data_IF_932817946603
#
_entry.id   IF_932817946603
#
_cell.length_a   1.000
_cell.length_b   1.000
_cell.length_c   1.000
_cell.angle_alpha   90.00
_cell.angle_beta   90.00
_cell.angle_gamma   90.00
#
_symmetry.space_group_name_H-M   'P 1'
#
loop_
_entity.id
_entity.type
_entity.pdbx_description
1 polymer ?
#
# COMPACT_ATOMS: atom_id res chain seq x y z
N UNK A 1 3.27 -37.76 -9.58
CA UNK A 1 2.99 -37.10 -10.58
C UNK A 1 3.33 -35.20 -10.84
N UNK A 2 4.50 -34.90 -11.68
CA UNK A 2 5.15 -33.02 -11.23
C UNK A 2 4.07 -32.48 -11.78
N UNK A 3 3.74 -31.95 -10.91
CA UNK A 3 2.21 -30.44 -10.98
C UNK A 3 3.35 -29.43 -12.36
N UNK A 4 2.79 -29.73 -13.36
CA UNK A 4 3.64 -28.67 -14.47
C UNK A 4 3.67 -27.07 -13.61
N UNK A 5 4.30 -26.82 -13.12
CA UNK A 5 4.57 -25.40 -13.02
C UNK A 5 4.28 -24.02 -13.95
N UNK A 6 3.22 -23.01 -13.99
CA UNK A 6 3.08 -22.45 -14.70
C UNK A 6 3.42 -21.08 -14.49
N UNK A 7 4.23 -20.56 -15.41
CA UNK A 7 4.40 -19.38 -15.13
C UNK A 7 2.96 -18.57 -14.46
N UNK A 8 3.43 -17.22 -14.08
CA UNK A 8 2.74 -16.21 -13.53
C UNK A 8 2.20 -15.31 -15.22
N UNK A 9 0.79 -15.29 -14.93
CA UNK A 9 0.25 -14.59 -16.08
C UNK A 9 -0.70 -13.55 -15.80
N UNK A 10 -0.35 -12.04 -16.49
CA UNK A 10 -1.63 -10.88 -15.28
C UNK A 10 -2.47 -11.53 -15.18
N UNK A 11 -3.38 -11.99 -15.69
CA UNK A 11 -4.89 -12.22 -15.91
C UNK A 11 -5.07 -13.12 -14.98
N UNK A 12 -3.99 -13.39 -14.58
CA UNK A 12 -4.32 -14.43 -13.20
C UNK A 12 -3.69 -13.92 -11.41
N UNK A 13 -3.10 -12.75 -11.51
CA UNK A 13 -3.06 -11.62 -10.91
C UNK A 13 -4.21 -11.85 -10.32
N UNK A 14 -4.61 -12.11 -9.11
CA UNK A 14 -6.17 -12.28 -8.49
C UNK A 14 -5.53 -11.99 -7.33
N UNK A 15 -6.92 -11.67 -6.12
CA UNK A 15 -6.88 -11.80 -4.54
C UNK A 15 -6.82 -13.32 -4.25
N UNK A 16 -5.92 -13.41 -4.03
CA UNK A 16 -5.59 -14.94 -3.15
C UNK A 16 -4.90 -15.87 -3.90
N UNK A 17 -4.19 -15.23 -5.06
CA UNK A 17 -3.12 -15.72 -5.93
C UNK A 17 -2.00 -16.42 -5.05
N UNK A 18 -1.76 -17.63 -5.19
CA UNK A 18 -0.48 -18.02 -4.64
C UNK A 18 0.91 -18.14 -5.56
N UNK A 19 1.40 -17.73 -5.32
CA UNK A 19 2.85 -17.68 -5.98
C UNK A 19 4.04 -17.50 -5.42
N UNK A 20 4.95 -17.75 -6.42
CA UNK A 20 6.56 -18.24 -6.07
C UNK A 20 7.40 -17.64 -6.83
N UNK A 21 8.56 -16.89 -5.92
CA UNK A 21 9.48 -16.73 -6.99
C UNK A 21 11.26 -18.03 -6.84
N UNK A 22 11.55 -17.27 -8.04
CA UNK A 22 12.72 -18.21 -7.91
C UNK A 22 13.55 -18.66 -7.29
N UNK A 23 14.06 -17.35 -6.21
CA UNK A 23 15.12 -17.26 -5.08
C UNK A 23 14.33 -17.26 -4.01
N UNK A 24 12.84 -17.88 -3.47
CA UNK A 24 12.34 -17.92 -2.11
C UNK A 24 11.53 -19.40 -2.27
N UNK A 25 11.65 -20.21 -1.92
CA UNK A 25 11.01 -21.44 -1.28
C UNK A 25 9.47 -21.24 -1.33
N UNK A 26 9.54 -20.06 0.35
CA UNK A 26 8.10 -20.12 0.47
C UNK A 26 7.16 -19.50 -0.48
N UNK A 27 6.01 -20.14 -0.27
CA UNK A 27 4.72 -19.51 -1.13
C UNK A 27 4.30 -18.36 -0.36
N UNK A 28 3.78 -16.91 -1.58
CA UNK A 28 3.38 -15.42 -1.46
C UNK A 28 1.56 -15.93 -1.69
N UNK A 29 1.10 -15.20 -1.08
CA UNK A 29 -0.10 -14.71 -1.68
C UNK A 29 -0.32 -13.35 -1.95
N UNK A 30 -1.04 -13.12 -2.88
CA UNK A 30 -1.40 -11.46 -3.34
C UNK A 30 -2.77 -11.55 -2.26
N UNK A 31 -2.53 -9.99 -1.77
CA UNK A 31 -4.00 -9.69 -0.82
C UNK A 31 -4.41 -8.02 -1.96
N UNK A 32 -3.56 -7.86 -2.21
CA UNK A 32 -3.70 -6.78 -2.79
C UNK A 32 -3.22 -6.32 -4.49
N UNK A 33 -3.83 -5.82 -5.40
CA UNK A 33 -3.22 -5.32 -6.46
C UNK A 33 -3.73 -3.94 -7.23
N UNK A 34 -3.22 -3.40 -8.07
CA UNK A 34 -3.74 -2.25 -8.56
C UNK A 34 -2.45 -1.78 -9.88
N UNK A 35 -2.93 -2.77 -11.16
CA UNK A 35 -2.61 -1.94 -12.54
C UNK A 35 -1.20 -2.50 -12.48
N UNK A 36 -0.20 -2.20 -11.78
CA UNK A 36 1.00 -1.75 -11.79
C UNK A 36 1.95 -2.86 -10.33
N UNK A 37 1.14 -2.68 -9.05
CA UNK A 37 1.57 -2.91 -8.04
C UNK A 37 0.91 -4.33 -7.57
N UNK A 38 1.91 -5.63 -6.91
CA UNK A 38 1.20 -6.03 -5.90
C UNK A 38 1.71 -6.07 -4.74
N UNK A 39 0.98 -6.25 -4.02
CA UNK A 39 0.71 -6.49 -2.20
C UNK A 39 0.48 -7.94 -1.64
N UNK A 40 1.21 -8.25 -0.79
CA UNK A 40 1.33 -9.90 -0.77
C UNK A 40 1.65 -10.12 0.74
N UNK A 41 1.05 -11.05 1.22
CA UNK A 41 1.80 -11.96 2.04
C UNK A 41 2.56 -13.24 2.25
N UNK A 42 3.06 -13.54 3.40
CA UNK A 42 4.48 -14.62 3.06
C UNK A 42 4.06 -16.02 4.07
N UNK A 43 3.98 -17.31 3.75
CA UNK A 43 3.52 -18.16 4.34
C UNK A 43 5.45 -18.78 5.54
N UNK A 44 4.83 -18.72 6.48
CA UNK A 44 5.58 -18.65 7.41
C UNK A 44 5.47 -20.10 7.74
N UNK A 45 6.85 -21.45 7.39
CA UNK A 45 6.60 -22.93 8.05
C UNK A 45 6.93 -22.56 9.90
N UNK A 46 7.09 -21.65 10.09
CA UNK A 46 7.55 -22.23 11.50
C UNK A 46 6.10 -21.33 12.34
N UNK A 47 5.56 -21.03 11.45
CA UNK A 47 3.68 -20.48 12.51
C UNK A 47 2.80 -21.61 11.49
N UNK A 48 3.04 -22.12 10.43
CA UNK A 48 2.16 -23.16 9.63
C UNK A 48 1.13 -22.47 9.25
N UNK A 49 1.57 -20.92 8.60
CA UNK A 49 0.28 -20.30 8.10
C UNK A 49 0.97 -19.06 7.75
N UNK A 50 -0.25 -18.11 6.96
CA UNK A 50 0.00 -16.62 6.47
C UNK A 50 0.77 -16.10 7.57
N UNK A 51 1.36 -14.95 7.47
CA UNK A 51 1.81 -13.92 8.32
C UNK A 51 0.93 -13.54 8.77
N UNK A 52 -0.05 -12.42 7.91
CA UNK A 52 -1.01 -12.03 8.41
C UNK A 52 -2.39 -12.35 8.81
N UNK A 53 -2.45 -13.97 8.39
CA UNK A 53 -3.06 -14.71 9.17
C UNK A 53 -4.17 -14.33 10.67
N UNK A 54 -3.56 -14.48 11.80
CA UNK A 54 -4.47 -13.28 13.01
C UNK A 54 -4.57 -12.11 12.66
N UNK A 55 -5.41 -12.09 12.56
CA UNK A 55 -6.70 -10.72 12.16
C UNK A 55 -6.53 -9.95 13.30
N UNK A 56 -6.41 -10.41 14.83
CA UNK A 56 -6.70 -10.10 15.92
C UNK A 56 -5.20 -9.14 16.66
N UNK A 57 -3.85 -9.88 16.31
CA UNK A 57 -2.43 -9.21 15.98
C UNK A 57 -2.96 -8.28 15.09
N UNK A 58 -3.00 -8.40 13.92
CA UNK A 58 -2.64 -7.61 13.06
C UNK A 58 -3.88 -6.06 13.04
N UNK A 59 -4.58 -6.00 13.88
CA UNK A 59 -5.63 -5.35 13.98
C UNK A 59 -4.62 -4.39 15.91
N UNK A 60 -3.96 -4.75 15.96
CA UNK A 60 -3.27 -4.42 17.30
C UNK A 60 -1.77 -3.69 16.83
N UNK A 61 -1.33 -3.91 16.05
CA UNK A 61 0.06 -3.98 15.43
C UNK A 61 0.33 -2.99 14.42
N UNK A 62 1.72 -2.42 13.97
CA UNK A 62 1.49 -2.10 12.65
C UNK A 62 1.97 -2.94 11.66
N UNK A 63 1.80 -3.43 10.87
CA UNK A 63 2.14 -4.47 9.60
C UNK A 63 2.42 -3.49 8.02
N UNK A 64 3.90 -3.95 7.47
CA UNK A 64 3.99 -3.43 6.46
C UNK A 64 3.99 -4.74 5.29
N UNK A 65 2.90 -3.88 4.20
CA UNK A 65 3.10 -5.96 2.69
C UNK A 65 4.43 -5.46 2.23
N UNK A 66 4.89 -6.92 1.84
CA UNK A 66 5.52 -6.82 0.71
C UNK A 66 4.97 -6.70 -0.30
N UNK A 67 5.80 -6.01 -1.17
CA UNK A 67 5.41 -5.42 -2.40
C UNK A 67 6.49 -5.80 -3.58
N UNK A 68 5.72 -5.81 -4.56
CA UNK A 68 6.50 -6.11 -6.02
C UNK A 68 5.78 -5.24 -7.29
N UNK A 69 5.96 -5.77 -8.28
CA UNK A 69 5.65 -5.16 -9.59
C UNK A 69 4.88 -6.15 -10.34
N UNK A 70 3.72 -5.73 -10.71
CA UNK A 70 3.00 -6.84 -11.69
C UNK A 70 3.68 -7.34 -12.88
N UNK A 71 5.03 -6.35 -13.39
CA UNK A 71 5.66 -7.06 -14.50
C UNK A 71 6.63 -8.45 -14.15
N UNK A 72 7.22 -7.48 -12.77
CA UNK A 72 8.26 -8.42 -11.62
C UNK A 72 7.14 -9.93 -11.32
N UNK A 73 6.24 -9.67 -11.03
CA UNK A 73 5.70 -11.24 -10.92
C UNK A 73 5.33 -12.12 -12.29
N UNK A 74 4.95 -11.15 -13.19
CA UNK A 74 4.79 -11.96 -14.44
C UNK A 74 5.98 -12.64 -14.99
N UNK A 75 7.06 -11.58 -15.29
CA UNK A 75 8.34 -12.21 -15.41
C UNK A 75 9.09 -13.67 -14.58
N UNK A 76 8.50 -13.45 -13.39
CA UNK A 76 9.78 -14.01 -12.43
C UNK A 76 9.31 -15.15 -12.17
N UNK A 77 7.71 -15.02 -11.56
CA UNK A 77 6.79 -15.88 -10.57
C UNK A 77 6.37 -17.15 -10.89
N UNK A 78 6.15 -18.41 -10.92
CA UNK A 78 5.45 -19.05 -10.59
C UNK A 78 4.21 -19.26 -10.01
N UNK A 79 3.28 -19.06 -10.50
CA UNK A 79 1.67 -19.41 -9.92
C UNK A 79 1.76 -21.06 -9.16
N UNK A 80 1.39 -21.47 -8.10
CA UNK A 80 1.32 -22.39 -7.63
C UNK A 80 -0.40 -22.78 -7.67
N UNK A 81 -1.41 -22.20 -6.37
CA UNK A 81 -2.78 -22.44 -6.51
C UNK A 81 -3.85 -21.04 -6.66
N UNK A 82 -4.68 -21.40 -5.74
CA UNK A 82 -5.61 -20.30 -5.55
C UNK A 82 -5.99 -20.08 -4.14
N UNK A 83 -5.98 -19.15 -2.96
CA UNK A 83 -5.83 -19.17 -2.12
C UNK A 83 -6.66 -18.58 -1.47
N UNK A 84 -7.71 -18.30 -1.83
CA UNK A 84 -8.77 -16.97 -1.75
C UNK A 84 -9.07 -15.96 -0.15
N UNK A 85 -9.09 -14.78 0.04
CA UNK A 85 -9.04 -14.39 0.91
C UNK A 85 -10.58 -14.52 1.72
N UNK A 86 -10.43 -14.56 2.76
CA UNK A 86 -11.85 -14.60 3.60
C UNK A 86 -12.37 -12.82 3.58
N UNK A 87 -13.85 -12.96 4.07
CA UNK A 87 -14.15 -11.82 3.88
C UNK A 87 -14.26 -10.99 4.90
N UNK A 88 -13.48 -11.13 6.15
CA UNK A 88 -12.65 -10.70 7.22
C UNK A 88 -11.58 -10.36 6.92
N UNK A 89 -10.47 -11.26 6.21
CA UNK A 89 -9.58 -10.62 5.37
C UNK A 89 -9.69 -9.45 4.52
N UNK A 90 -10.71 -9.76 3.27
CA UNK A 90 -11.11 -8.59 2.71
C UNK A 90 -11.85 -7.20 3.19
N UNK A 91 -12.37 -7.28 4.69
CA UNK A 91 -12.94 -6.30 5.07
C UNK A 91 -11.34 -5.51 5.92
N UNK A 92 -10.54 -5.95 6.47
CA UNK A 92 -9.34 -5.90 7.12
C UNK A 92 -8.36 -5.90 6.03
N UNK A 93 -7.87 -5.74 4.96
CA UNK A 93 -6.74 -6.01 4.13
C UNK A 93 -7.84 -4.56 2.96
N UNK A 94 -9.10 -4.87 3.03
CA UNK A 94 -9.63 -3.14 1.84
C UNK A 94 -9.03 -3.15 0.21
N UNK A 95 -8.94 -4.35 -0.45
CA UNK A 95 -8.14 -4.48 -1.52
C UNK A 95 -8.40 -3.58 -2.44
N UNK A 96 -9.51 -2.97 -2.34
CA UNK A 96 -10.47 -2.22 -3.16
C UNK A 96 -9.81 -0.57 -3.26
N UNK A 97 -9.51 -0.48 -1.87
CA UNK A 97 -8.41 1.01 -1.67
C UNK A 97 -6.95 1.09 -2.94
N UNK A 98 -6.71 1.92 -2.98
CA UNK A 98 -5.30 2.31 -4.25
C UNK A 98 -4.13 1.78 -3.75
N UNK A 99 -2.88 1.66 -4.70
CA UNK A 99 -1.91 1.63 -4.23
C UNK A 99 -1.71 3.27 -3.45
N UNK A 100 -1.67 3.53 -4.97
CA UNK A 100 -1.43 5.45 -5.07
C UNK A 100 -2.71 6.21 -5.42
N UNK A 101 -2.67 6.45 -3.68
CA UNK A 101 -4.52 7.27 -3.57
C UNK A 101 -4.44 8.75 -3.98
N UNK A 102 -3.35 9.52 -4.07
CA UNK A 102 -2.77 10.53 -4.65
C UNK A 102 -1.77 10.76 -5.12
N UNK A 103 -1.37 11.42 -6.31
CA UNK A 103 0.13 11.43 -7.03
C UNK A 103 -0.05 12.52 -7.66
N UNK A 104 0.94 13.69 -7.69
CA UNK A 104 1.01 14.86 -8.55
C UNK A 104 2.44 15.64 -8.55
N UNK A 105 3.37 15.32 -9.59
CA UNK A 105 4.27 15.96 -9.76
C UNK A 105 4.62 17.15 -10.26
N UNK A 106 3.48 17.81 -9.85
CA UNK A 106 3.39 19.74 -9.97
C UNK A 106 3.20 20.27 -8.88
N UNK A 107 2.94 19.82 -7.80
CA UNK A 107 2.81 20.12 -6.35
C UNK A 107 3.71 19.69 -5.14
N UNK A 108 4.35 20.89 -4.41
CA UNK A 108 5.38 20.36 -3.25
C UNK A 108 4.63 19.86 -1.79
N UNK A 109 5.64 19.08 -1.29
CA UNK A 109 5.08 19.24 0.27
C UNK A 109 5.08 20.73 1.31
N UNK A 110 5.90 21.72 0.68
CA UNK A 110 6.17 23.04 1.35
C UNK A 110 4.68 23.81 1.59
N UNK A 111 3.74 24.54 2.33
CA UNK A 111 2.93 25.10 1.90
C UNK A 111 3.54 26.67 1.78
N UNK A 112 3.18 27.43 1.12
CA UNK A 112 1.58 28.10 1.16
C UNK A 112 1.51 29.22 -0.71
N UNK A 113 0.19 29.16 -1.08
CA UNK A 113 -0.77 27.59 -1.10
C UNK A 113 -0.18 27.07 -2.06
N UNK A 114 -0.06 25.29 -2.08
CA UNK A 114 -0.03 24.65 -3.21
C UNK A 114 -1.21 24.35 -3.99
N UNK A 115 -1.33 25.14 -5.37
CA UNK A 115 -2.75 24.70 -6.07
C UNK A 115 -3.36 23.47 -5.83
N UNK A 116 -4.67 23.23 -5.68
CA UNK A 116 -5.14 21.64 -5.67
C UNK A 116 -4.73 20.92 -6.69
N UNK A 117 -4.41 19.65 -6.32
CA UNK A 117 -4.19 18.40 -7.39
C UNK A 117 -4.43 18.91 -8.49
N UNK A 118 -3.49 19.05 -9.95
CA UNK A 118 -4.03 19.30 -10.83
C UNK A 118 -5.31 18.10 -11.72
N UNK A 119 -5.29 17.08 -11.35
CA UNK A 119 -6.30 15.61 -11.57
C UNK A 119 -6.99 15.67 -10.79
N UNK A 120 -8.28 15.59 -10.93
CA UNK A 120 -9.62 14.80 -10.62
C UNK A 120 -8.96 13.14 -10.32
N UNK A 121 -8.80 12.92 -9.17
CA UNK A 121 -9.36 11.38 -8.93
C UNK A 121 -10.12 11.09 -8.09
N UNK A 122 -10.88 9.80 -8.12
CA UNK A 122 -11.62 9.46 -7.37
C UNK A 122 -11.77 9.63 -5.71
N UNK A 123 -12.36 9.54 -4.77
CA UNK A 123 -12.25 9.48 -4.00
C UNK A 123 -12.13 8.74 -3.41
N UNK A 124 -10.75 8.34 -1.92
CA UNK A 124 -10.81 7.69 -1.20
C UNK A 124 -12.05 7.10 -0.46
N UNK A 125 -12.55 6.07 -0.71
CA UNK A 125 -13.95 5.76 0.00
C UNK A 125 -13.75 4.88 1.55
N UNK A 126 -13.16 5.60 2.40
CA UNK A 126 -12.93 4.80 3.89
C UNK A 126 -12.53 6.21 4.76
N UNK A 127 -13.56 5.99 5.66
CA UNK A 127 -13.99 6.60 6.83
C UNK A 127 -12.17 7.24 7.45
N UNK A 128 -11.15 6.55 7.89
CA UNK A 128 -10.11 6.44 8.57
C UNK A 128 -9.08 5.75 8.10
N UNK A 129 -8.02 6.63 7.98
CA UNK A 129 -6.71 6.24 7.60
C UNK A 129 -5.51 6.58 8.46
N UNK A 130 -4.69 5.76 8.04
CA UNK A 130 -3.16 6.61 8.80
C UNK A 130 -2.02 7.30 7.81
N UNK A 131 -1.59 8.04 8.28
CA UNK A 131 -0.50 8.74 7.28
C UNK A 131 0.75 8.44 7.65
N UNK A 132 1.89 7.67 7.52
CA UNK A 132 2.85 8.31 7.85
C UNK A 132 3.89 8.90 6.95
N UNK A 133 4.42 10.11 7.27
CA UNK A 133 5.54 11.29 6.95
C UNK A 133 6.83 10.52 6.36
N UNK A 134 7.56 11.49 6.24
CA UNK A 134 9.36 11.58 6.19
C UNK A 134 9.35 12.34 6.91
N UNK A 135 10.89 11.89 7.51
CA UNK A 135 11.33 12.97 8.10
C UNK A 135 12.72 14.12 6.64
N UNK A 136 13.64 14.55 7.22
CA UNK A 136 14.64 15.45 6.25
C UNK A 136 15.33 14.47 5.44
N UNK A 137 15.64 13.34 6.55
CA UNK A 137 16.41 12.74 5.67
C UNK A 137 15.89 11.11 4.95
N UNK A 138 14.50 11.77 4.75
CA UNK A 138 14.11 10.77 3.69
C UNK A 138 13.59 9.37 4.97
N UNK A 139 13.67 9.42 6.09
CA UNK A 139 13.45 8.22 7.20
C UNK A 139 11.77 8.44 7.31
N UNK A 140 11.22 6.97 7.38
CA UNK A 140 9.86 7.29 7.49
C UNK A 140 9.66 7.32 9.43
N UNK A 141 8.60 8.28 9.65
CA UNK A 141 7.83 8.33 10.51
C UNK A 141 6.57 7.50 10.77
N UNK A 142 6.90 7.56 12.34
CA UNK A 142 4.96 6.77 13.08
C UNK A 142 4.07 7.99 12.55
N UNK A 143 2.69 6.52 12.05
CA UNK A 143 1.78 7.03 11.40
C UNK A 143 0.83 7.67 12.06
N UNK A 144 0.52 8.64 11.68
CA UNK A 144 -0.88 9.73 12.32
C UNK A 144 -2.43 9.53 11.52
N UNK A 145 -3.14 8.87 12.87
CA UNK A 145 -4.54 8.58 11.77
C UNK A 145 -5.05 9.70 11.62
N UNK A 146 -5.70 10.13 10.26
CA UNK A 146 -6.74 11.11 10.52
C UNK A 146 -8.02 10.81 10.02
N UNK A 147 -8.98 11.15 9.88
CA UNK A 147 -10.55 11.26 9.74
C UNK A 147 -11.19 11.54 8.70
N UNK A 148 -12.00 11.17 7.51
CA UNK A 148 -12.45 11.72 6.29
C UNK A 148 -13.83 12.95 7.41
N UNK A 149 -13.61 13.90 6.70
CA UNK A 149 -14.53 15.16 7.04
C UNK A 149 -16.24 15.38 6.56
N UNK A 150 -16.60 14.29 6.04
CA UNK A 150 -17.61 13.63 6.01
C UNK A 150 -17.82 12.14 6.56
N UNK A 151 -16.96 11.75 7.25
CA UNK A 151 -16.91 10.55 7.86
C UNK A 151 -16.78 8.82 7.03
N UNK A 152 -16.94 9.21 5.32
CA UNK A 152 -16.84 8.19 5.14
C UNK A 152 -15.99 8.11 3.77
N UNK A 153 -15.37 8.81 3.33
CA UNK A 153 -14.76 8.97 2.24
C UNK A 153 -13.61 10.31 1.97
N UNK A 154 -12.90 10.31 1.70
CA UNK A 154 -11.39 11.50 1.18
C UNK A 154 -11.80 11.94 0.03
N UNK A 155 -12.13 12.94 -0.30
CA UNK A 155 -11.81 13.54 -1.25
C UNK A 155 -10.28 14.02 -1.73
N UNK A 156 -9.92 14.51 -2.99
CA UNK A 156 -8.09 14.54 -3.27
C UNK A 156 -8.04 16.15 -2.47
N UNK A 157 -8.29 17.08 -2.26
CA UNK A 157 -8.23 18.12 -1.91
C UNK A 157 -8.23 17.78 -0.27
N UNK A 158 -8.79 17.19 0.01
CA UNK A 158 -9.36 17.06 1.81
C UNK A 158 -7.89 15.88 1.99
N UNK A 159 -7.60 14.83 1.59
CA UNK A 159 -6.77 13.82 1.84
C UNK A 159 -4.97 14.62 1.74
N UNK A 160 -5.09 15.63 0.75
CA UNK A 160 -3.89 16.29 0.35
C UNK A 160 -3.42 17.23 1.59
N UNK A 161 -4.55 18.20 1.88
CA UNK A 161 -4.44 19.34 2.76
C UNK A 161 -4.37 18.46 4.53
N UNK A 162 -4.99 17.20 4.23
CA UNK A 162 -4.80 16.36 5.44
C UNK A 162 -3.44 15.81 5.87
N UNK A 163 -2.66 15.53 4.62
CA UNK A 163 -1.44 14.95 4.25
C UNK A 163 -0.15 15.67 4.57
N UNK A 164 -0.69 16.99 4.07
CA UNK A 164 0.39 18.31 4.39
C UNK A 164 0.60 18.57 5.49
N UNK A 165 -0.73 18.67 6.34
CA UNK A 165 -0.44 19.09 7.30
C UNK A 165 0.42 17.78 8.63
N UNK A 166 0.33 16.48 8.13
CA UNK A 166 0.92 15.36 9.04
C UNK A 166 2.42 15.64 8.61
N UNK A 167 2.92 16.44 6.89
CA UNK A 167 4.48 16.15 6.43
C UNK A 167 4.85 17.15 6.89
N UNK A 168 3.93 18.21 7.67
CA UNK A 168 4.48 19.82 7.79
C UNK A 168 5.44 20.18 9.02
N UNK A 169 5.50 19.46 9.82
CA UNK A 169 6.13 19.51 11.25
C UNK A 169 7.55 18.67 10.66
N UNK A 170 8.00 18.29 9.88
CA UNK A 170 8.74 17.01 9.25
C UNK A 170 9.53 17.68 8.13
N UNK A 171 9.19 18.90 7.84
CA UNK A 171 9.75 19.20 6.08
C UNK A 171 11.07 19.82 7.14
N UNK A 172 12.37 20.16 6.07
CA UNK A 172 13.30 20.83 6.03
C UNK A 172 13.44 21.56 4.56
N UNK A 173 14.23 22.78 4.72
CA UNK A 173 14.29 23.85 3.24
C UNK A 173 15.08 22.19 2.70
N UNK A 174 15.55 21.56 2.52
CA UNK A 174 16.16 20.75 1.70
C UNK A 174 14.65 19.43 1.44
N UNK A 175 13.87 19.87 0.83
CA UNK A 175 13.44 18.34 0.54
C UNK A 175 14.23 17.43 -0.15
N UNK A 176 14.31 15.88 0.34
CA UNK A 176 14.67 14.64 -0.25
C UNK A 176 13.80 14.43 -1.61
N UNK A 177 12.82 14.79 -1.78
CA UNK A 177 11.80 14.36 -3.21
C UNK A 177 11.10 15.94 -3.99
N UNK A 178 10.51 15.22 -5.00
CA UNK A 178 10.02 16.07 -6.25
C UNK A 178 9.14 15.39 -5.96
N UNK A 179 7.62 16.75 -6.30
CA UNK A 179 6.38 16.04 -5.86
C UNK A 179 5.69 15.78 -5.08
N UNK A 180 4.73 15.26 -5.39
CA UNK A 180 3.47 14.47 -3.90
C UNK A 180 3.15 13.45 -4.35
N UNK A 181 3.32 12.04 -3.33
CA UNK A 181 2.81 11.09 -3.18
C UNK A 181 2.08 10.19 -1.87
N UNK A 182 1.00 9.79 -1.89
CA UNK A 182 0.13 8.93 -1.05
C UNK A 182 -0.07 7.54 -1.50
N UNK A 183 0.99 6.59 -0.72
CA UNK A 183 1.01 5.43 -1.12
C UNK A 183 0.60 4.46 -0.37
N UNK A 184 0.08 3.45 -0.41
CA UNK A 184 -0.08 2.17 0.79
C UNK A 184 0.95 1.50 1.14
N UNK A 185 1.27 1.89 2.09
CA UNK A 185 2.08 0.19 3.17
C UNK A 185 1.93 -0.81 3.58
N UNK A 186 0.42 -0.94 4.18
CA UNK A 186 0.57 -1.55 5.24
C UNK A 186 -1.17 -1.37 6.44
N UNK A 187 -0.98 -2.03 7.21
CA UNK A 187 -2.07 -1.27 8.24
C UNK A 187 -1.35 -0.85 9.53
N UNK A 188 -2.05 0.23 10.17
CA UNK A 188 -1.57 0.44 11.57
C UNK A 188 -2.87 0.43 12.56
N UNK A 189 -2.93 -0.29 13.46
CA UNK A 189 -4.01 -0.99 14.44
C UNK A 189 -5.16 -1.27 13.66
N UNK A 190 -5.05 -2.01 12.41
CA UNK A 190 -6.17 -2.28 11.37
C UNK A 190 -6.74 -1.36 10.71
N UNK A 191 -5.91 -0.01 10.71
CA UNK A 191 -6.50 1.06 9.69
C UNK A 191 -5.19 0.66 8.52
N UNK A 192 -5.70 1.35 7.32
CA UNK A 192 -4.86 1.51 6.41
C UNK A 192 -3.78 2.42 6.24
N UNK A 193 -2.35 2.13 6.17
CA UNK A 193 -2.00 3.03 6.30
C UNK A 193 -1.41 3.68 4.65
N UNK A 194 -0.77 4.57 4.55
CA UNK A 194 -0.22 5.09 3.73
C UNK A 194 0.99 6.23 3.86
N UNK A 195 2.22 5.87 3.39
CA UNK A 195 3.16 6.55 3.81
C UNK A 195 3.32 7.52 2.54
N UNK A 196 3.70 9.23 2.90
CA UNK A 196 4.15 9.99 2.36
C UNK A 196 5.48 9.76 1.46
N UNK A 197 5.28 10.18 0.26
CA UNK A 197 6.56 10.81 -0.28
C UNK A 197 6.68 11.56 -1.68
N UNK A 198 7.34 11.32 -2.75
CA UNK A 198 7.30 12.45 -3.63
C UNK A 198 6.33 11.65 -4.86
N UNK A 199 6.18 12.28 -5.56
CA UNK A 199 5.66 11.82 -7.30
C UNK A 199 5.78 10.26 -7.57
N UNK A 200 6.92 9.96 -7.25
CA UNK A 200 6.98 8.05 -7.71
C UNK A 200 7.12 7.84 -6.69
N UNK A 201 7.15 6.13 -6.44
CA UNK A 201 7.39 5.75 -5.01
C UNK A 201 8.54 5.33 -4.94
N UNK A 202 8.52 5.10 -3.21
CA UNK A 202 9.97 4.40 -3.39
C UNK A 202 10.21 3.19 -3.02
N UNK A 203 9.05 2.28 -3.33
CA UNK A 203 8.62 0.70 -3.05
C UNK A 203 8.81 0.20 -4.17
N UNK A 204 8.66 1.06 -5.72
CA UNK A 204 8.82 -0.26 -7.00
C UNK A 204 9.33 1.23 -8.13
#
# INVERSE_FOLDING_TARGET
MAATLRPMDASKIQLGAVFRFPHDDRPNRVLLHDGDVVMYDVWWPHQNGWGLADLAAVKRKRITYYVTTVATLVEKATQLRSDPLTDDERALHRPDLPFAALQDAAITWSSDPAGPPAMARPALSVAHIALAPFGPGGGTKPGRRVDADNGSAFSADELFRKAQAVQAPHLSDDSPVVGVGIYRSGLLRGLPEFYLWGSVSRLH
#
